data_IF_588760471829
#
_entry.id   IF_588760471829
#
_cell.length_a   1.000
_cell.length_b   1.000
_cell.length_c   1.000
_cell.angle_alpha   90.00
_cell.angle_beta   90.00
_cell.angle_gamma   90.00
#
_symmetry.space_group_name_H-M   'P 1'
#
loop_
_entity.id
_entity.type
_entity.pdbx_description
1 polymer ?
#
# COMPACT_ATOMS: atom_id res chain seq x y z
N UNK A 1 -50.73 -13.48 21.99
CA UNK A 1 -49.91 -12.97 22.78
C UNK A 1 -50.31 -11.32 23.07
N UNK A 2 -50.54 -10.53 23.82
CA UNK A 2 -50.63 -9.34 24.17
C UNK A 2 -49.46 -8.61 23.60
N UNK A 3 -47.76 -9.31 23.81
CA UNK A 3 -46.82 -8.49 23.65
C UNK A 3 -46.00 -9.36 22.40
N UNK A 4 -45.35 -9.02 21.77
CA UNK A 4 -44.52 -9.97 21.11
C UNK A 4 -43.40 -9.32 20.84
N UNK A 5 -41.92 -10.02 21.42
CA UNK A 5 -40.55 -10.07 20.83
C UNK A 5 -39.96 -10.67 20.28
N UNK A 6 -39.52 -10.98 18.58
CA UNK A 6 -39.30 -12.06 18.18
C UNK A 6 -37.53 -11.97 18.78
N UNK A 7 -37.27 -13.16 18.93
CA UNK A 7 -36.12 -13.55 19.61
C UNK A 7 -35.61 -15.19 18.26
N UNK A 8 -34.11 -15.09 18.13
CA UNK A 8 -33.62 -16.25 17.37
C UNK A 8 -33.30 -15.47 15.90
N UNK A 9 -32.43 -15.07 15.16
CA UNK A 9 -32.38 -15.02 14.16
C UNK A 9 -31.71 -13.48 13.58
N UNK A 10 -30.89 -13.47 12.39
CA UNK A 10 -30.49 -12.13 11.52
C UNK A 10 -31.74 -11.52 12.01
N UNK A 11 -31.27 -9.94 11.80
CA UNK A 11 -32.84 -8.58 11.79
C UNK A 11 -33.41 -8.76 10.93
N UNK A 12 -33.44 -9.17 9.60
CA UNK A 12 -33.89 -9.64 8.67
C UNK A 12 -35.21 -10.38 8.94
N UNK A 13 -35.42 -11.96 9.92
CA UNK A 13 -35.45 -12.55 10.07
C UNK A 13 -35.99 -12.03 11.40
N UNK A 14 -36.13 -11.49 12.52
CA UNK A 14 -36.87 -10.93 13.23
C UNK A 14 -37.91 -9.99 12.54
N UNK A 15 -37.79 -9.31 11.64
CA UNK A 15 -38.60 -8.51 11.05
C UNK A 15 -39.70 -8.99 10.60
N UNK A 16 -39.07 -10.38 9.99
CA UNK A 16 -40.47 -10.90 9.53
C UNK A 16 -41.35 -11.99 10.07
N UNK A 17 -41.10 -12.73 11.28
CA UNK A 17 -41.73 -12.94 12.61
C UNK A 17 -42.15 -11.96 13.03
N UNK A 18 -42.11 -10.68 12.98
CA UNK A 18 -42.59 -9.51 13.63
C UNK A 18 -43.86 -9.26 12.44
N UNK A 19 -43.52 -9.45 11.12
CA UNK A 19 -44.62 -9.33 10.51
C UNK A 19 -45.60 -10.35 10.29
N UNK A 20 -45.51 -11.33 10.49
CA UNK A 20 -46.15 -12.82 10.68
C UNK A 20 -47.09 -12.63 12.03
N UNK A 21 -46.42 -12.19 12.96
CA UNK A 21 -46.98 -12.05 14.21
C UNK A 21 -48.52 -10.80 13.66
N UNK A 22 -48.08 -9.75 13.28
CA UNK A 22 -49.22 -8.76 12.97
C UNK A 22 -50.29 -9.53 11.76
N UNK A 23 -49.64 -10.42 11.05
CA UNK A 23 -50.98 -11.23 10.34
C UNK A 23 -51.49 -12.00 10.77
N UNK A 24 -51.37 -12.36 12.09
CA UNK A 24 -52.12 -12.75 12.83
C UNK A 24 -52.86 -12.18 14.11
N UNK A 25 -53.07 -10.39 14.09
CA UNK A 25 -53.14 -9.61 15.03
C UNK A 25 -52.52 -8.91 16.24
N UNK A 26 -51.64 -9.39 16.27
CA UNK A 26 -50.64 -8.48 16.91
C UNK A 26 -50.70 -7.52 16.77
N UNK A 27 -51.62 -6.27 17.47
CA UNK A 27 -50.91 -4.99 17.16
C UNK A 27 -49.41 -4.45 16.96
N UNK A 28 -49.03 -3.61 15.63
CA UNK A 28 -47.57 -3.14 15.94
C UNK A 28 -47.42 -2.47 16.81
N UNK A 29 -47.45 -1.74 17.31
CA UNK A 29 -47.30 -1.13 18.85
C UNK A 29 -47.14 -1.83 19.89
N UNK A 30 -47.28 -3.32 19.50
CA UNK A 30 -46.84 -4.32 21.02
C UNK A 30 -46.27 -5.42 20.48
N UNK A 31 -45.07 -4.94 19.71
CA UNK A 31 -43.95 -5.48 18.85
C UNK A 31 -42.82 -4.78 18.91
N UNK A 32 -41.97 -5.81 19.85
CA UNK A 32 -40.80 -4.82 19.76
C UNK A 32 -39.34 -5.70 19.34
N UNK A 33 -38.31 -4.72 18.20
CA UNK A 33 -37.61 -5.60 17.36
C UNK A 33 -36.21 -5.16 18.03
N UNK A 34 -35.24 -5.96 19.20
CA UNK A 34 -34.45 -6.07 19.94
C UNK A 34 -32.97 -6.34 19.21
N UNK A 35 -31.89 -5.86 19.81
CA UNK A 35 -30.41 -5.91 19.26
C UNK A 35 -29.78 -6.52 20.77
N UNK A 36 -28.83 -7.19 20.49
CA UNK A 36 -27.83 -7.52 21.88
C UNK A 36 -27.55 -6.70 22.64
N UNK A 37 -28.11 -6.56 24.13
CA UNK A 37 -27.73 -5.61 25.03
C UNK A 37 -29.01 -4.59 25.13
N UNK A 38 -29.90 -4.69 24.43
CA UNK A 38 -31.22 -3.65 24.25
C UNK A 38 -32.34 -4.77 26.04
N UNK A 39 -32.17 -3.38 26.58
CA UNK A 39 -33.40 -4.36 28.17
C UNK A 39 -35.05 -3.91 27.21
N UNK A 40 -35.93 -4.87 27.70
CA UNK A 40 -37.55 -4.95 27.54
C UNK A 40 -37.66 -4.71 29.24
N UNK A 41 -38.61 -3.47 29.21
CA UNK A 41 -39.58 -3.72 30.18
C UNK A 41 -40.75 -3.87 30.06
N UNK A 42 -41.31 -4.67 30.47
CA UNK A 42 -42.42 -5.01 30.42
C UNK A 42 -43.42 -4.92 31.76
N UNK A 43 -44.90 -4.65 31.55
CA UNK A 43 -46.10 -3.85 32.78
C UNK A 43 -46.68 -4.86 32.06
N UNK A 44 -47.94 -5.04 32.76
CA UNK A 44 -49.56 -5.26 32.67
C UNK A 44 -49.68 -5.05 31.02
N UNK A 45 -49.53 -3.47 31.03
CA UNK A 45 -50.08 -3.10 29.93
C UNK A 45 -49.00 -1.92 29.69
N UNK A 46 -48.32 -2.13 28.98
CA UNK A 46 -47.19 -1.79 28.10
C UNK A 46 -46.01 -2.78 28.14
N UNK A 47 -45.01 -2.46 27.16
CA UNK A 47 -43.70 -3.03 26.66
C UNK A 47 -43.29 -1.79 25.87
N UNK A 48 -42.17 -1.79 26.33
CA UNK A 48 -40.86 -1.03 25.87
C UNK A 48 -39.24 -1.15 25.72
N UNK A 49 -38.78 -0.26 25.18
CA UNK A 49 -37.24 -0.62 25.40
C UNK A 49 -37.10 0.28 26.95
N UNK A 50 -35.66 -0.59 28.09
CA UNK A 50 -35.49 -0.01 28.70
C UNK A 50 -33.77 0.93 28.53
N UNK A 51 -33.01 0.89 29.34
CA UNK A 51 -31.83 1.16 29.19
C UNK A 51 -30.96 0.49 28.62
N UNK A 52 -30.04 0.30 27.96
CA UNK A 52 -29.22 -0.86 27.27
C UNK A 52 -28.05 -1.30 28.29
N UNK A 53 -27.56 -2.74 28.23
CA UNK A 53 -26.74 -2.93 28.74
C UNK A 53 -25.70 -3.10 28.04
N UNK A 54 -24.41 -3.06 28.74
CA UNK A 54 -23.04 -3.96 28.34
C UNK A 54 -23.29 -5.48 27.13
N UNK A 55 -23.41 -5.20 26.53
CA UNK A 55 -23.16 -6.87 25.33
C UNK A 55 -22.40 -6.82 24.35
N UNK A 56 -21.87 -7.94 24.10
CA UNK A 56 -20.52 -7.97 22.53
C UNK A 56 -20.22 -9.44 22.48
N UNK A 57 -19.44 -9.29 22.05
CA UNK A 57 -18.99 -10.66 21.34
C UNK A 57 -17.39 -11.06 21.92
N UNK A 58 -17.40 -12.28 22.57
CA UNK A 58 -15.74 -12.36 23.22
C UNK A 58 -15.45 -13.28 22.18
N UNK A 59 -14.76 -13.62 21.56
CA UNK A 59 -14.13 -14.64 20.70
C UNK A 59 -12.76 -15.54 21.35
N UNK A 60 -13.14 -16.72 21.39
CA UNK A 60 -12.32 -17.53 22.37
C UNK A 60 -11.32 -18.52 21.25
N UNK A 61 -10.09 -18.68 21.46
CA UNK A 61 -8.93 -19.69 20.81
C UNK A 61 -8.52 -19.90 21.87
N UNK A 62 -7.59 -21.19 21.75
CA UNK A 62 -6.69 -21.67 22.23
C UNK A 62 -5.53 -21.53 22.81
N UNK A 63 -5.43 -20.44 22.78
CA UNK A 63 -4.09 -19.59 23.53
C UNK A 63 -4.61 -19.31 25.08
N UNK A 64 -2.80 -18.88 25.69
CA UNK A 64 -2.91 -19.02 26.91
C UNK A 64 -3.87 -17.97 27.72
N UNK A 65 -4.68 -16.89 26.93
CA UNK A 65 -5.62 -15.95 27.65
C UNK A 65 -7.15 -16.01 27.47
N UNK A 66 -7.44 -17.58 26.05
CA UNK A 66 -8.72 -17.53 25.97
C UNK A 66 -9.51 -16.50 24.81
N UNK A 67 -9.47 -15.05 25.17
CA UNK A 67 -9.76 -14.24 24.76
C UNK A 67 -9.16 -13.90 23.50
N UNK A 68 -9.58 -13.51 22.19
CA UNK A 68 -9.15 -12.61 21.43
C UNK A 68 -9.02 -11.20 21.02
N UNK A 69 -8.44 -10.59 20.91
CA UNK A 69 -9.02 -9.04 20.25
C UNK A 69 -9.30 -9.01 19.11
N UNK A 70 -9.68 -8.29 18.70
CA UNK A 70 -10.16 -7.98 17.30
C UNK A 70 -9.07 -7.51 16.44
N UNK A 71 -8.29 -6.62 16.94
CA UNK A 71 -6.87 -6.25 16.14
C UNK A 71 -5.87 -7.59 15.72
N UNK A 72 -6.05 -8.69 16.59
CA UNK A 72 -5.09 -9.67 16.40
C UNK A 72 -5.85 -10.49 14.86
N UNK A 73 -6.77 -10.58 15.07
CA UNK A 73 -8.01 -11.01 13.77
C UNK A 73 -7.90 -10.04 12.84
N UNK A 74 -7.58 -8.72 12.85
CA UNK A 74 -7.64 -7.87 11.89
C UNK A 74 -5.79 -8.25 11.27
N UNK A 75 -5.14 -8.31 11.77
CA UNK A 75 -3.78 -8.61 11.53
C UNK A 75 -3.72 -10.35 11.10
N UNK A 76 -4.44 -10.95 11.36
CA UNK A 76 -3.88 -12.33 10.88
C UNK A 76 -4.59 -12.58 9.56
N UNK A 77 -6.10 -11.81 9.11
CA UNK A 77 -6.63 -11.54 8.47
C UNK A 77 -5.85 -10.94 6.95
N UNK A 78 -4.81 -9.76 7.61
CA UNK A 78 -4.32 -9.14 6.37
C UNK A 78 -2.76 -10.07 6.06
N UNK A 79 -2.42 -10.55 7.28
CA UNK A 79 -1.30 -11.43 6.86
C UNK A 79 -1.80 -12.87 5.81
N UNK A 80 -3.49 -13.30 5.85
CA UNK A 80 -3.99 -14.00 4.98
C UNK A 80 -4.22 -13.60 3.70
N UNK A 81 -4.30 -12.17 3.30
CA UNK A 81 -5.02 -11.87 2.19
C UNK A 81 -3.66 -11.41 1.35
N UNK A 82 -2.86 -10.43 1.93
CA UNK A 82 -1.14 -9.94 1.49
C UNK A 82 -0.13 -10.89 0.96
N UNK A 83 -0.09 -11.96 2.95
CA UNK A 83 1.06 -12.14 2.63
C UNK A 83 2.33 -11.83 3.89
N UNK A 84 3.55 -12.47 3.66
CA UNK A 84 4.72 -11.35 4.35
C UNK A 84 6.10 -11.94 3.60
N UNK A 85 6.58 -10.55 3.54
CA UNK A 85 7.60 -11.10 2.41
C UNK A 85 9.45 -10.68 3.44
N UNK A 86 10.03 -11.50 3.57
CA UNK A 86 11.13 -11.22 4.26
C UNK A 86 12.20 -10.70 3.31
N UNK A 87 12.83 -9.31 3.68
CA UNK A 87 13.91 -9.02 3.11
C UNK A 87 15.69 -8.80 3.86
N UNK A 88 16.39 -9.72 3.54
CA UNK A 88 17.60 -9.61 4.40
C UNK A 88 18.48 -9.08 3.18
N UNK A 89 19.42 -7.83 3.92
CA UNK A 89 20.46 -6.91 2.96
C UNK A 89 21.60 -7.07 3.72
N UNK A 90 22.68 -7.32 3.61
CA UNK A 90 23.89 -6.76 3.99
C UNK A 90 24.77 -5.54 3.10
N UNK A 91 25.14 -4.92 4.28
CA UNK A 91 25.45 -3.81 3.88
C UNK A 91 26.80 -3.21 4.74
N UNK A 92 27.62 -2.68 4.29
CA UNK A 92 29.15 -2.16 4.69
C UNK A 92 28.78 -0.92 5.49
N UNK A 93 29.86 -0.58 6.34
CA UNK A 93 29.67 0.68 6.95
C UNK A 93 30.12 1.99 6.23
N UNK A 94 30.33 1.63 4.79
CA UNK A 94 30.49 2.92 3.86
C UNK A 94 29.63 3.09 2.85
N UNK A 95 28.47 2.20 3.39
CA UNK A 95 27.33 2.54 2.73
C UNK A 95 27.13 1.94 1.58
N UNK A 96 27.74 0.52 1.05
CA UNK A 96 27.48 -0.32 -0.20
C UNK A 96 27.33 -2.05 0.52
N UNK A 97 26.08 -1.88 -0.30
CA UNK A 97 25.69 -3.37 -0.71
C UNK A 97 26.81 -4.67 -0.49
N UNK A 98 27.24 -5.40 0.10
CA UNK A 98 28.68 -6.18 0.18
C UNK A 98 27.59 -7.76 -0.46
N UNK A 99 26.07 -7.92 -0.48
CA UNK A 99 25.80 -9.17 -1.40
C UNK A 99 24.73 -8.99 -1.62
N UNK A 100 23.82 -9.12 -2.89
CA UNK A 100 22.39 -9.28 -3.17
C UNK A 100 21.39 -9.60 -2.20
N UNK A 101 20.28 -8.83 -2.20
CA UNK A 101 19.16 -8.88 -1.03
C UNK A 101 18.95 -10.01 -1.61
N UNK A 102 18.31 -10.97 -0.46
CA UNK A 102 17.32 -12.12 -0.34
C UNK A 102 16.04 -11.70 0.24
N UNK A 103 15.39 -12.14 -0.62
CA UNK A 103 13.58 -11.85 -0.67
C UNK A 103 13.10 -13.23 -0.13
N UNK A 104 12.30 -13.67 0.45
CA UNK A 104 11.53 -14.30 0.68
C UNK A 104 10.18 -14.02 0.68
N UNK A 105 9.16 -15.11 -0.07
CA UNK A 105 7.43 -14.36 -0.13
C UNK A 105 6.71 -15.88 0.63
N UNK A 106 6.24 -15.40 1.86
CA UNK A 106 5.33 -16.22 2.04
C UNK A 106 3.82 -15.77 1.79
N UNK A 107 2.34 -16.65 1.71
CA UNK A 107 1.52 -16.42 1.24
C UNK A 107 1.28 -15.09 0.81
N UNK A 108 2.45 -14.58 -0.30
CA UNK A 108 2.07 -12.88 -1.29
C UNK A 108 1.33 -13.52 -2.16
N UNK A 109 0.22 -13.65 -2.57
CA UNK A 109 -0.53 -13.92 -3.67
C UNK A 109 0.08 -12.97 -4.69
N UNK A 110 0.57 -13.02 -5.98
CA UNK A 110 1.74 -12.02 -6.45
C UNK A 110 1.50 -12.64 -7.74
N UNK A 111 1.09 -12.09 -9.25
CA UNK A 111 1.31 -12.38 -10.37
C UNK A 111 3.00 -12.09 -10.79
N UNK A 112 3.87 -11.28 -9.71
CA UNK A 112 5.10 -11.14 -10.35
C UNK A 112 5.75 -12.50 -9.91
N UNK A 113 6.89 -12.42 -10.90
CA UNK A 113 8.10 -13.47 -10.57
C UNK A 113 8.77 -13.32 -9.37
N UNK A 114 9.43 -13.86 -8.40
CA UNK A 114 10.45 -13.66 -7.74
C UNK A 114 11.72 -13.27 -7.59
N UNK A 115 11.49 -13.15 -9.23
CA UNK A 115 13.28 -12.32 -9.85
C UNK A 115 12.63 -10.94 -9.94
N UNK A 116 11.67 -10.47 -10.18
CA UNK A 116 10.93 -8.65 -10.33
C UNK A 116 10.93 -8.32 -8.57
N UNK A 117 10.93 -9.52 -7.77
CA UNK A 117 10.71 -8.80 -6.77
C UNK A 117 12.27 -8.90 -5.91
N UNK A 118 13.01 -9.58 -6.05
CA UNK A 118 14.76 -9.67 -5.74
C UNK A 118 15.12 -8.21 -6.99
N UNK A 119 14.98 -8.06 -7.58
CA UNK A 119 15.29 -6.84 -8.41
C UNK A 119 15.02 -5.50 -8.08
N UNK A 120 13.36 -5.59 -7.23
CA UNK A 120 13.03 -4.37 -6.52
C UNK A 120 13.53 -3.84 -5.69
N UNK A 121 13.83 -5.02 -4.69
CA UNK A 121 14.85 -5.27 -3.59
C UNK A 121 15.43 -4.43 -3.83
N UNK A 122 16.83 -5.28 -4.84
CA UNK A 122 18.13 -4.58 -5.22
C UNK A 122 18.50 -3.24 -5.52
N UNK A 123 16.97 -2.72 -6.50
CA UNK A 123 16.83 -1.26 -6.67
C UNK A 123 16.61 -0.35 -5.83
N UNK A 124 16.03 -0.82 -4.83
CA UNK A 124 15.70 -0.13 -3.26
C UNK A 124 16.68 0.14 -2.60
N UNK A 125 17.29 -0.66 -1.94
CA UNK A 125 18.46 -0.95 -0.98
C UNK A 125 19.66 -0.06 -1.92
N UNK A 126 19.92 0.11 -3.02
CA UNK A 126 20.80 1.04 -3.70
C UNK A 126 20.26 2.23 -3.50
N UNK A 127 19.11 2.93 -4.03
CA UNK A 127 18.28 3.91 -3.80
C UNK A 127 18.84 4.21 -2.37
N UNK A 128 18.35 3.86 -1.41
CA UNK A 128 18.07 4.15 0.09
C UNK A 128 19.93 4.30 0.26
N UNK A 129 20.77 3.45 -0.18
CA UNK A 129 22.41 3.91 0.00
C UNK A 129 22.69 5.08 -0.79
N UNK A 130 22.21 5.16 -2.10
CA UNK A 130 23.04 6.50 -2.70
C UNK A 130 22.36 7.44 -2.08
N UNK A 131 20.82 8.11 -2.14
CA UNK A 131 20.44 9.00 -1.59
C UNK A 131 19.95 9.19 -0.12
N UNK A 132 20.51 8.62 0.80
CA UNK A 132 19.62 8.37 2.12
C UNK A 132 21.09 8.19 2.94
N UNK A 133 21.84 7.96 2.89
CA UNK A 133 23.43 7.15 3.62
C UNK A 133 24.14 8.50 4.27
N UNK A 134 23.85 9.62 3.58
CA UNK A 134 24.82 10.69 4.08
C UNK A 134 23.44 11.06 5.56
N UNK A 135 22.45 11.17 5.40
CA UNK A 135 21.19 11.26 6.51
C UNK A 135 21.58 10.39 7.51
N UNK A 136 21.95 8.51 7.09
CA UNK A 136 21.46 7.73 8.28
C UNK A 136 23.09 7.63 8.91
N UNK A 137 24.23 8.78 8.65
CA UNK A 137 25.47 8.24 9.59
C UNK A 137 25.49 9.40 10.06
N UNK A 138 26.21 9.51 10.90
CA UNK A 138 26.52 10.09 12.03
C UNK A 138 28.51 10.18 12.18
N UNK A 139 28.75 11.74 11.59
CA UNK A 139 30.15 11.20 11.66
C UNK A 139 31.04 11.89 13.15
N UNK A 140 31.23 10.50 13.70
CA UNK A 140 31.83 11.21 15.07
C UNK A 140 33.33 11.12 14.85
N UNK A 141 33.80 12.48 15.10
CA UNK A 141 35.32 12.99 14.61
C UNK A 141 36.56 11.51 15.30
N UNK A 142 36.71 11.54 13.85
CA UNK A 142 37.94 9.99 14.25
C UNK A 142 37.33 8.43 14.20
N UNK A 143 36.52 8.10 14.00
CA UNK A 143 36.03 6.74 14.29
C UNK A 143 35.41 6.08 13.30
N UNK A 144 35.18 5.43 13.11
CA UNK A 144 33.96 4.55 11.93
C UNK A 144 32.59 5.23 12.22
N UNK A 145 32.19 5.96 10.96
CA UNK A 145 30.58 6.48 11.02
C UNK A 145 29.61 5.44 11.56
N UNK A 146 28.76 6.86 12.69
CA UNK A 146 28.04 5.60 13.02
C UNK A 146 26.85 5.66 12.48
N UNK A 147 26.40 4.49 12.02
CA UNK A 147 24.90 4.34 10.77
C UNK A 147 23.45 3.80 11.82
N UNK A 148 22.73 4.57 11.69
CA UNK A 148 21.72 4.31 12.17
C UNK A 148 20.79 3.60 11.04
N UNK A 149 21.04 1.73 11.50
CA UNK A 149 20.11 0.86 10.88
C UNK A 149 19.18 0.57 10.55
N UNK A 150 18.11 0.93 11.84
CA UNK A 150 17.06 0.93 12.29
C UNK A 150 16.30 2.02 11.18
N UNK A 151 16.77 3.45 10.42
CA UNK A 151 16.45 4.13 9.96
C UNK A 151 16.63 3.75 8.95
N UNK A 152 18.40 2.99 8.34
CA UNK A 152 17.88 2.01 7.31
C UNK A 152 17.27 1.07 6.74
N UNK A 153 16.72 0.23 7.58
CA UNK A 153 16.13 -0.29 7.27
C UNK A 153 14.18 0.10 7.17
N UNK A 154 13.95 1.12 7.82
CA UNK A 154 13.04 1.95 7.53
C UNK A 154 13.10 2.42 6.34
N UNK A 155 13.65 3.16 6.07
CA UNK A 155 13.78 3.67 4.73
C UNK A 155 13.44 2.69 3.15
N UNK A 156 14.60 1.44 3.73
CA UNK A 156 14.09 0.01 2.44
C UNK A 156 12.74 -0.20 2.34
N UNK A 157 12.01 -0.57 4.15
CA UNK A 157 10.87 -0.99 3.88
C UNK A 157 9.63 0.15 3.49
N UNK A 158 9.62 1.39 3.47
CA UNK A 158 8.81 2.26 3.00
C UNK A 158 9.02 2.25 1.78
N UNK A 159 9.91 2.39 1.07
CA UNK A 159 10.46 2.28 -0.30
C UNK A 159 9.69 1.02 -1.31
N UNK A 160 10.35 -0.23 -0.32
CA UNK A 160 9.87 -1.12 -1.30
C UNK A 160 7.90 -1.58 -1.06
N UNK A 161 7.56 -0.88 0.25
CA UNK A 161 6.25 -0.67 0.37
C UNK A 161 5.23 0.09 -0.84
N UNK A 162 5.70 1.33 -0.55
CA UNK A 162 5.54 2.60 -2.09
C UNK A 162 5.06 1.33 -3.57
N UNK A 163 6.21 0.47 -3.59
CA UNK A 163 6.47 0.02 -5.35
C UNK A 163 5.59 -0.93 -5.40
N UNK A 164 5.36 -1.91 -4.17
CA UNK A 164 4.27 -3.21 -4.00
C UNK A 164 2.94 -2.63 -4.02
N UNK A 165 2.25 -1.47 -2.96
CA UNK A 165 1.26 -1.03 -3.27
C UNK A 165 0.68 -0.60 -4.54
N UNK A 166 1.64 0.19 -5.42
CA UNK A 166 1.68 0.81 -6.84
C UNK A 166 1.68 -0.18 -7.47
N UNK A 167 2.68 -1.05 -7.80
CA UNK A 167 2.65 -1.89 -8.86
C UNK A 167 1.61 -3.59 -8.69
N UNK A 168 1.22 -4.17 -7.76
CA UNK A 168 0.86 -5.17 -7.13
C UNK A 168 -0.93 -5.10 -6.22
N UNK A 169 -0.65 -4.09 -5.86
CA UNK A 169 -2.32 -3.64 -4.89
C UNK A 169 -2.25 -4.20 -3.83
N UNK A 170 -1.28 -4.80 -3.72
CA UNK A 170 -0.85 -5.75 -2.18
C UNK A 170 -0.67 -4.57 -0.75
N UNK A 171 -0.86 -4.75 0.28
CA UNK A 171 0.21 -4.67 0.86
C UNK A 171 0.84 -5.31 2.22
N UNK A 172 1.42 -6.05 1.90
CA UNK A 172 2.16 -7.69 2.52
C UNK A 172 2.95 -6.63 3.93
N UNK A 173 2.82 -7.74 4.78
CA UNK A 173 4.02 -7.50 5.96
C UNK A 173 5.17 -7.58 5.43
N UNK A 174 6.30 -6.42 5.79
CA UNK A 174 7.31 -6.26 4.76
C UNK A 174 8.11 -6.76 6.35
N UNK A 175 9.43 -7.76 6.47
CA UNK A 175 10.22 -7.91 7.35
C UNK A 175 11.77 -7.97 7.26
N UNK A 176 12.47 -6.33 7.25
CA UNK A 176 13.23 -5.91 6.59
C UNK A 176 14.65 -6.79 8.09
N UNK A 177 15.46 -7.18 7.52
CA UNK A 177 16.87 -7.43 8.37
C UNK A 177 17.86 -6.68 7.52
N UNK A 178 18.68 -5.62 7.89
CA UNK A 178 19.73 -5.07 7.12
C UNK A 178 21.00 -5.10 8.33
N UNK A 179 22.12 -6.15 7.76
CA UNK A 179 22.90 -6.72 9.03
C UNK A 179 24.48 -5.86 8.07
N UNK A 180 25.07 -5.18 9.33
CA UNK A 180 26.12 -4.89 9.00
C UNK A 180 27.24 -5.66 8.44
N UNK A 181 27.86 -5.44 7.42
CA UNK A 181 29.50 -6.64 7.29
C UNK A 181 30.24 -5.77 7.96
N UNK A 182 31.51 -6.78 8.06
CA UNK A 182 32.76 -6.43 8.55
C UNK A 182 33.21 -5.42 7.75
N UNK A 183 34.23 -4.69 8.23
CA UNK A 183 35.16 -3.72 8.08
C UNK A 183 36.15 -4.55 6.65
N UNK A 184 36.08 -4.30 5.45
CA UNK A 184 36.93 -4.55 3.98
C UNK A 184 36.24 -5.66 3.23
N UNK A 185 34.98 -5.35 3.62
CA UNK A 185 34.33 -6.54 2.97
C UNK A 185 33.55 -5.87 1.53
N UNK A 186 34.43 -6.74 0.32
CA UNK A 186 34.23 -5.67 -1.05
C UNK A 186 33.08 -5.47 -1.04
N UNK A 187 32.40 -4.76 -1.73
CA UNK A 187 31.30 -3.98 -2.45
C UNK A 187 30.91 -5.46 -3.64
N UNK A 188 29.50 -5.27 -3.02
CA UNK A 188 29.01 -6.23 -4.12
C UNK A 188 28.01 -5.53 -5.68
N UNK A 189 28.64 -5.37 -6.82
CA UNK A 189 28.93 -5.42 -7.98
C UNK A 189 26.70 -5.32 -8.93
N UNK A 190 26.05 -5.01 -8.36
CA UNK A 190 24.97 -5.46 -9.16
C UNK A 190 24.28 -5.79 -10.22
N UNK A 191 23.53 -6.67 -10.64
CA UNK A 191 23.80 -7.09 -11.92
C UNK A 191 23.40 -6.60 -12.68
N UNK A 192 21.99 -6.25 -12.23
CA UNK A 192 20.90 -5.14 -12.44
C UNK A 192 21.30 -4.05 -13.33
N UNK A 193 22.67 -3.41 -13.23
CA UNK A 193 22.93 -2.47 -13.67
C UNK A 193 23.73 -2.64 -15.37
N UNK A 194 23.87 -3.96 -15.62
CA UNK A 194 24.27 -4.09 -16.92
C UNK A 194 22.98 -4.20 -18.40
N UNK A 195 21.77 -4.06 -17.46
CA UNK A 195 20.67 -4.32 -18.41
C UNK A 195 20.53 -3.11 -18.85
N UNK A 196 21.04 -2.41 -20.16
CA UNK A 196 20.83 -1.04 -20.97
C UNK A 196 19.64 -0.17 -20.57
N UNK A 197 19.37 0.46 -20.12
CA UNK A 197 18.14 1.26 -20.02
C UNK A 197 17.75 1.81 -21.75
N UNK A 198 16.54 0.64 -22.46
CA UNK A 198 16.56 0.63 -23.56
C UNK A 198 15.70 1.51 -23.82
N UNK A 199 15.09 2.44 -22.54
CA UNK A 199 13.86 3.43 -23.26
C UNK A 199 14.73 4.35 -24.58
N UNK A 200 13.73 4.17 -25.24
CA UNK A 200 14.61 5.62 -26.14
C UNK A 200 13.91 6.86 -25.82
N UNK A 201 15.49 7.41 -26.06
CA UNK A 201 15.46 8.72 -25.17
C UNK A 201 14.42 9.88 -25.73
N UNK A 202 14.06 10.72 -24.89
CA UNK A 202 12.95 11.52 -25.07
C UNK A 202 13.34 12.64 -26.13
N UNK A 203 12.35 12.11 -27.30
CA UNK A 203 12.23 13.17 -28.29
C UNK A 203 12.16 14.80 -27.67
N UNK A 204 13.56 15.79 -27.88
CA UNK A 204 13.49 16.95 -27.69
C UNK A 204 12.05 17.43 -28.94
N UNK A 205 11.50 17.57 -28.25
CA UNK A 205 10.36 18.82 -29.18
C UNK A 205 10.77 19.79 -29.81
N UNK A 206 11.07 20.10 -31.30
CA UNK A 206 11.94 21.30 -32.05
C UNK A 206 10.65 22.11 -31.80
N UNK A 207 10.83 23.08 -31.07
CA UNK A 207 10.00 24.19 -31.18
C UNK A 207 10.38 24.87 -32.31
N UNK A 208 9.37 24.80 -33.35
CA UNK A 208 8.76 25.39 -34.50
C UNK A 208 8.73 26.86 -34.44
N UNK A 209 9.68 27.87 -34.37
CA UNK A 209 10.07 29.03 -34.68
C UNK A 209 9.27 29.62 -35.73
N UNK A 210 8.09 29.82 -36.18
CA UNK A 210 7.64 30.26 -37.75
C UNK A 210 7.31 31.35 -37.62
N UNK A 211 8.25 32.59 -37.80
CA UNK A 211 8.19 33.88 -38.03
C UNK A 211 9.37 33.91 -38.56
N UNK A 212 9.37 34.73 -39.67
CA UNK A 212 8.86 35.41 -40.37
C UNK A 212 9.48 36.80 -41.45
N UNK A 213 9.68 35.62 -42.59
CA UNK A 213 10.35 36.79 -43.30
C UNK A 213 10.30 36.69 -44.66
N UNK A 214 9.56 36.98 -45.82
CA UNK A 214 9.37 36.89 -47.03
C UNK A 214 8.90 38.15 -47.53
N UNK A 215 10.11 38.74 -47.83
CA UNK A 215 10.40 39.60 -49.26
C UNK A 215 11.59 39.89 -49.46
N UNK A 216 12.54 39.22 -50.40
CA UNK A 216 13.04 39.91 -51.34
C UNK A 216 13.55 38.79 -52.28
N UNK A 217 12.62 38.55 -53.71
CA UNK A 217 13.44 37.80 -54.94
C UNK A 217 12.39 38.17 -55.91
N UNK A 218 11.64 39.43 -56.28
CA UNK A 218 10.74 39.59 -57.59
C UNK A 218 11.32 40.74 -58.29
N UNK A 219 12.79 41.27 -58.20
CA UNK A 219 13.01 42.18 -59.32
C UNK A 219 14.95 41.64 -60.38
N UNK A 220 14.23 40.58 -60.57
CA UNK A 220 15.18 40.64 -62.02
C UNK A 220 14.75 39.83 -62.88
N UNK A 221 13.54 39.57 -63.68
CA UNK A 221 13.21 39.07 -64.80
C UNK A 221 11.96 39.81 -65.12
N UNK A 222 11.98 41.31 -65.81
CA UNK A 222 10.89 42.07 -66.24
C UNK A 222 11.54 43.80 -66.66
N UNK A 223 12.23 43.78 -67.36
CA UNK A 223 12.65 45.03 -68.55
C UNK A 223 13.27 44.61 -69.70
N UNK A 224 12.05 44.69 -70.73
CA UNK A 224 12.34 45.27 -71.86
C UNK A 224 13.40 44.88 -72.50
N UNK A 225 13.24 43.82 -73.98
CA UNK A 225 13.27 43.78 -75.38
C UNK A 225 12.13 44.42 -76.39
N UNK A 226 12.65 45.56 -76.46
CA UNK A 226 11.99 46.62 -77.85
C UNK A 226 12.23 47.40 -77.56
N UNK A 227 13.19 48.07 -78.79
CA UNK A 227 13.23 48.75 -80.16
C UNK A 227 13.25 50.33 -79.83
N UNK A 228 13.83 50.99 -80.28
CA UNK A 228 14.39 51.66 -81.61
C UNK A 228 13.23 52.68 -81.60
N UNK A 229 13.37 53.72 -82.00
CA UNK A 229 13.03 54.92 -82.47
C UNK A 229 13.46 56.49 -81.96
N UNK A 230 14.81 56.59 -83.31
CA UNK A 230 15.31 58.06 -82.70
C UNK A 230 16.44 58.48 -82.89
#
# INVERSE_FOLDING_TARGET
PKFMVPVHGEHRMLVQHARTAHSMGVPENNTLIIDNGDVVELTADSIRKGDPVKAGIELLDNSRTGIVDARVLKERQQLAEDGVITLLAAVSVDGKMVAPPRVNLRGVVTTAEPRKLSMWAEREVNWVLDNRWKQLCRNTGGKAPEVDWIGVQREIEVGLQRRLRRELQIEPLIICLVQPAPAGTPPYKSKAMEEKDDRPAPRHQRNNDRGGDRNNDNRQRRRRSTAVAG
#
